data_IF_293978244989
#
_entry.id   IF_293978244989
#
_cell.length_a   1.000
_cell.length_b   1.000
_cell.length_c   1.000
_cell.angle_alpha   90.00
_cell.angle_beta   90.00
_cell.angle_gamma   90.00
#
_symmetry.space_group_name_H-M   'P 1'
#
loop_
_entity.id
_entity.type
_entity.pdbx_description
1 polymer ?
#
# COMPACT_ATOMS: atom_id res chain seq x y z
N UNK A 1 -18.22 -16.83 -33.07
CA UNK A 1 -16.77 -16.55 -33.08
C UNK A 1 -17.37 -14.98 -32.34
N UNK A 2 -16.53 -14.97 -31.52
CA UNK A 2 -16.75 -13.71 -30.74
C UNK A 2 -15.28 -13.43 -31.05
N UNK A 3 -14.85 -12.18 -31.68
CA UNK A 3 -13.65 -11.43 -31.81
C UNK A 3 -13.44 -10.57 -30.19
N UNK A 4 -12.43 -11.00 -29.33
CA UNK A 4 -11.84 -10.05 -28.39
C UNK A 4 -11.90 -9.09 -28.69
N UNK A 5 -12.40 -7.80 -28.49
CA UNK A 5 -11.48 -6.59 -28.42
C UNK A 5 -10.21 -6.36 -28.12
N UNK A 6 -9.26 -5.89 -28.92
CA UNK A 6 -7.94 -5.61 -28.26
C UNK A 6 -8.02 -4.32 -27.14
N UNK A 7 -7.82 -5.03 -25.67
CA UNK A 7 -7.52 -4.17 -24.68
C UNK A 7 -6.43 -2.95 -24.92
N UNK A 8 -7.14 -1.98 -24.73
CA UNK A 8 -6.41 -0.60 -24.33
C UNK A 8 -4.80 -0.57 -24.23
N UNK A 9 -3.86 -0.63 -24.66
CA UNK A 9 -2.27 -0.45 -24.12
C UNK A 9 -2.22 0.40 -22.51
N UNK A 10 -1.48 -0.22 -21.75
CA UNK A 10 -1.08 0.18 -20.77
C UNK A 10 -0.79 1.74 -20.58
N UNK A 11 -1.41 2.59 -20.18
CA UNK A 11 -1.06 4.23 -20.28
C UNK A 11 -0.56 4.44 -19.16
N UNK A 12 0.95 4.66 -19.16
CA UNK A 12 1.86 5.41 -18.31
C UNK A 12 1.42 6.49 -17.51
N UNK A 13 0.90 6.45 -16.30
CA UNK A 13 0.36 7.69 -15.40
C UNK A 13 1.15 8.45 -14.95
N UNK A 14 2.94 7.96 -15.04
CA UNK A 14 3.91 8.85 -14.60
C UNK A 14 3.33 9.37 -13.29
N UNK A 15 3.11 8.69 -12.46
CA UNK A 15 3.29 8.25 -10.75
C UNK A 15 2.97 6.67 -10.22
N UNK A 16 3.08 5.83 -9.06
CA UNK A 16 3.19 5.01 -8.83
C UNK A 16 1.60 4.74 -7.66
N UNK A 17 1.28 3.79 -7.68
CA UNK A 17 0.21 3.86 -6.75
C UNK A 17 0.26 3.71 -5.48
N UNK A 18 -0.08 4.30 -4.54
CA UNK A 18 0.23 4.43 -3.16
C UNK A 18 -1.15 4.04 -2.53
N UNK A 19 -1.47 4.25 -1.18
CA UNK A 19 -2.37 4.08 -0.52
C UNK A 19 -3.50 5.86 -0.67
N UNK A 20 -2.76 6.60 -0.58
CA UNK A 20 -3.55 8.40 -0.64
C UNK A 20 -3.60 8.08 -2.33
N UNK A 21 -2.87 7.98 -3.18
CA UNK A 21 -2.94 8.29 -4.55
C UNK A 21 -3.10 6.85 -5.29
N UNK A 22 -4.60 6.13 -5.14
CA UNK A 22 -4.88 4.83 -6.14
C UNK A 22 -5.03 5.13 -7.16
N UNK A 23 -4.51 4.34 -8.17
CA UNK A 23 -4.60 4.37 -9.69
C UNK A 23 -5.92 3.55 -10.45
N UNK A 24 -6.78 3.86 -11.12
CA UNK A 24 -7.43 3.44 -11.56
C UNK A 24 -7.34 2.07 -12.29
N UNK A 25 -7.75 1.11 -12.75
CA UNK A 25 -7.73 -0.11 -12.88
C UNK A 25 -9.19 -0.35 -13.67
N UNK A 26 -9.18 -1.44 -14.55
CA UNK A 26 -9.95 -1.71 -15.66
C UNK A 26 -11.39 -2.62 -14.52
N UNK A 27 -10.62 -3.24 -13.08
CA UNK A 27 -11.66 -3.57 -12.04
C UNK A 27 -11.79 -2.99 -11.06
N UNK A 28 -11.54 -1.59 -11.18
CA UNK A 28 -11.59 -0.40 -10.00
C UNK A 28 -10.30 -0.02 -9.39
N UNK A 29 -10.14 0.61 -8.36
CA UNK A 29 -9.03 1.74 -7.95
C UNK A 29 -7.60 0.00 -7.50
N UNK A 30 -6.72 0.19 -7.58
CA UNK A 30 -5.36 -0.49 -7.41
C UNK A 30 -4.91 0.44 -6.24
N UNK A 31 -4.68 -0.34 -5.30
CA UNK A 31 -4.61 0.28 -3.88
C UNK A 31 -2.89 -0.08 -3.02
N UNK A 32 -1.76 0.49 -3.22
CA UNK A 32 -1.04 -0.27 -2.36
C UNK A 32 -0.16 0.20 -1.18
N UNK A 33 0.04 -1.17 -0.64
CA UNK A 33 0.18 -1.11 1.19
C UNK A 33 1.42 -1.54 1.12
N UNK A 34 2.29 -0.66 2.20
CA UNK A 34 3.70 -0.50 2.02
C UNK A 34 3.93 -1.07 3.69
N UNK A 35 3.75 -2.40 4.18
CA UNK A 35 4.05 -2.37 5.40
C UNK A 35 5.59 -1.74 6.06
N UNK A 36 5.92 -1.92 7.26
CA UNK A 36 7.11 -1.64 7.85
C UNK A 36 7.83 -2.20 7.97
N UNK A 37 8.63 -2.38 7.59
CA UNK A 37 9.76 -3.40 6.90
C UNK A 37 9.58 -4.50 6.66
N UNK A 38 8.61 -4.46 5.96
CA UNK A 38 7.70 -5.86 5.31
C UNK A 38 7.01 -6.90 6.34
N UNK A 39 6.96 -6.11 7.76
CA UNK A 39 6.41 -7.27 8.50
C UNK A 39 5.24 -6.45 8.46
N UNK A 40 4.21 -8.23 8.77
CA UNK A 40 2.54 -7.56 8.89
C UNK A 40 2.52 -8.87 10.13
N UNK A 41 1.95 -8.86 10.78
CA UNK A 41 1.13 -9.52 12.05
C UNK A 41 0.16 -10.60 11.40
N UNK A 42 -0.53 -11.14 11.69
CA UNK A 42 -1.12 -12.36 11.39
C UNK A 42 -2.62 -11.49 11.52
N UNK A 43 -2.81 -10.65 12.72
CA UNK A 43 -4.18 -9.90 12.53
C UNK A 43 -4.16 -8.73 11.84
N UNK A 44 -3.05 -8.25 11.25
CA UNK A 44 -3.54 -7.74 10.19
C UNK A 44 -3.39 -7.54 9.06
N UNK A 45 -2.89 -9.42 8.47
CA UNK A 45 -3.08 -9.88 7.46
C UNK A 45 -4.69 -10.69 7.59
N UNK A 46 -5.25 -10.83 8.50
CA UNK A 46 -6.62 -10.51 8.53
C UNK A 46 -7.72 -9.50 8.15
N UNK A 47 -7.39 -8.86 8.82
CA UNK A 47 -7.93 -7.34 8.23
C UNK A 47 -7.85 -6.83 7.38
N UNK A 48 -6.59 -6.95 6.26
CA UNK A 48 -6.37 -6.56 5.34
C UNK A 48 -6.90 -7.56 4.12
N UNK A 49 -7.49 -9.07 4.16
CA UNK A 49 -8.19 -9.92 3.52
C UNK A 49 -9.82 -9.25 4.04
N UNK A 50 -10.28 -8.87 4.95
CA UNK A 50 -12.03 -8.21 5.32
C UNK A 50 -11.59 -7.09 4.59
N UNK A 51 -10.84 -6.07 4.47
CA UNK A 51 -10.96 -5.32 3.52
C UNK A 51 -10.78 -5.01 1.91
N UNK A 52 -10.02 -5.98 1.68
CA UNK A 52 -10.02 -6.44 0.46
C UNK A 52 -11.50 -6.87 -0.27
N UNK A 53 -12.25 -7.65 0.60
CA UNK A 53 -13.47 -8.25 0.92
C UNK A 53 -14.45 -7.17 0.76
N UNK A 54 -14.56 -6.22 1.36
CA UNK A 54 -15.63 -5.33 2.06
C UNK A 54 -15.56 -4.14 1.13
N UNK A 55 -13.86 -3.51 0.42
CA UNK A 55 -13.87 -2.43 0.10
C UNK A 55 -13.62 -2.62 -2.11
N UNK A 56 -13.16 -3.33 -2.15
CA UNK A 56 -12.67 -4.50 -3.28
C UNK A 56 -12.86 -5.19 -3.78
N UNK A 57 -11.77 -6.23 -5.14
CA UNK A 57 -12.66 -7.34 -5.05
C UNK A 57 -12.49 -8.63 -4.46
N UNK A 58 -11.93 -8.39 -3.47
CA UNK A 58 -11.62 -9.58 -2.50
C UNK A 58 -9.86 -10.28 -2.76
N UNK A 59 -9.53 -9.48 -3.70
CA UNK A 59 -8.26 -10.04 -4.01
C UNK A 59 -7.13 -9.30 -3.43
N UNK A 60 -5.99 -9.63 -2.87
CA UNK A 60 -4.58 -9.31 -2.09
C UNK A 60 -3.46 -10.27 -3.74
N UNK A 61 -2.55 -9.31 -3.57
CA UNK A 61 -1.25 -9.54 -4.19
C UNK A 61 -0.19 -9.03 -3.37
N UNK A 62 0.97 -10.06 -3.08
CA UNK A 62 2.05 -10.03 -2.41
C UNK A 62 2.97 -9.89 -3.34
N UNK A 63 4.03 -8.79 -3.25
CA UNK A 63 5.10 -8.76 -3.91
C UNK A 63 6.00 -9.12 -3.91
N UNK A 64 6.88 -9.39 -4.62
CA UNK A 64 9.00 -9.78 -4.34
C UNK A 64 9.24 -8.79 -3.26
N UNK A 65 8.80 -7.55 -2.89
CA UNK A 65 9.54 -6.64 -2.46
C UNK A 65 8.80 -6.67 -0.85
N UNK A 66 7.49 -7.50 -0.41
CA UNK A 66 6.90 -7.38 0.50
C UNK A 66 5.86 -6.49 0.42
N UNK A 67 5.69 -5.80 -0.60
CA UNK A 67 4.48 -4.91 -0.33
C UNK A 67 2.91 -5.33 -1.16
N UNK A 68 1.66 -5.17 -0.37
CA UNK A 68 0.62 -5.20 -0.50
C UNK A 68 -0.10 -4.66 -1.47
N UNK A 69 -1.00 -5.63 -2.50
CA UNK A 69 -1.85 -4.61 -3.40
C UNK A 69 -3.54 -5.26 -3.52
N UNK A 70 -3.84 -4.01 -3.30
CA UNK A 70 -5.52 -4.22 -2.78
C UNK A 70 -5.56 -3.95 -4.15
N UNK A 71 -6.61 -4.49 -5.21
CA UNK A 71 -7.02 -4.22 -6.37
C UNK A 71 -9.35 -4.63 -6.10
N UNK A 72 -9.28 -3.88 -7.75
CA UNK A 72 -10.97 -3.60 -7.54
C UNK A 72 -11.33 -2.94 -6.49
N UNK A 73 -10.58 -2.21 -5.89
CA UNK A 73 -11.35 -1.54 -4.84
C UNK A 73 -12.16 -0.34 -5.31
N UNK A 74 -13.72 0.04 -5.07
CA UNK A 74 -14.58 1.00 -5.38
C UNK A 74 -14.22 1.98 -4.53
N UNK A 75 -14.22 3.47 -5.65
CA UNK A 75 -13.95 5.02 -5.20
C UNK A 75 -14.32 5.34 -4.15
N UNK A 76 -15.57 5.01 -4.03
CA UNK A 76 -16.87 5.38 -2.71
C UNK A 76 -16.11 4.58 -1.65
N UNK A 77 -15.41 3.36 -1.20
CA UNK A 77 -14.80 2.59 -0.22
C UNK A 77 -13.42 3.02 0.32
N UNK A 78 -12.45 4.13 -0.90
CA UNK A 78 -10.91 3.96 -0.86
C UNK A 78 -11.15 4.88 0.35
N UNK A 79 -11.88 5.89 0.95
CA UNK A 79 -11.54 7.03 2.33
C UNK A 79 -12.03 5.76 3.39
N UNK A 80 -12.71 4.89 3.26
CA UNK A 80 -12.93 4.01 4.23
C UNK A 80 -11.85 3.31 4.29
N UNK A 81 -11.35 2.51 3.49
CA UNK A 81 -9.94 1.50 3.45
C UNK A 81 -9.09 2.40 3.97
N UNK A 82 -8.75 3.57 4.07
CA UNK A 82 -7.74 4.23 4.29
C UNK A 82 -7.59 4.76 5.81
N UNK A 83 -9.19 4.64 6.40
CA UNK A 83 -9.07 5.19 8.18
C UNK A 83 -8.77 4.08 8.27
N UNK A 84 -9.50 2.66 7.74
CA UNK A 84 -9.09 1.49 8.40
C UNK A 84 -7.20 0.95 8.48
N UNK A 85 -6.83 1.29 6.86
CA UNK A 85 -5.20 1.07 7.12
C UNK A 85 -4.38 2.21 8.00
N UNK A 86 -5.11 3.17 8.17
CA UNK A 86 -4.16 3.91 9.87
C UNK A 86 -4.56 3.56 11.09
N UNK A 87 -6.13 2.75 11.45
CA UNK A 87 -6.09 2.12 12.47
C UNK A 87 -5.45 0.94 12.72
N UNK A 88 -4.68 0.13 11.48
CA UNK A 88 -3.62 -0.32 11.97
C UNK A 88 -2.18 -0.43 11.56
N UNK A 89 -2.03 0.62 11.58
CA UNK A 89 -0.47 1.50 11.63
C UNK A 89 0.09 1.22 10.12
N UNK A 90 -0.54 0.75 9.02
CA UNK A 90 -0.77 0.39 8.00
C UNK A 90 -0.47 1.93 6.75
N UNK A 91 -0.96 2.67 6.93
CA UNK A 91 -0.89 3.98 6.58
C UNK A 91 0.36 5.00 6.51
N UNK A 92 0.92 5.71 5.95
CA UNK A 92 1.62 6.86 6.76
C UNK A 92 0.89 7.98 6.58
N UNK A 93 1.15 9.04 7.30
CA UNK A 93 0.51 10.57 7.53
C UNK A 93 0.28 10.96 6.71
N UNK A 94 0.95 10.97 5.38
CA UNK A 94 0.50 11.63 4.21
C UNK A 94 1.14 11.05 2.72
N UNK A 95 0.20 11.39 1.25
CA UNK A 95 0.92 11.42 0.61
C UNK A 95 2.52 11.16 0.57
N UNK A 96 3.14 12.44 0.52
CA UNK A 96 4.76 12.92 0.21
C UNK A 96 5.06 11.53 1.32
N UNK A 97 4.88 11.77 2.64
CA UNK A 97 5.56 10.31 3.54
C UNK A 97 5.59 8.99 2.86
N UNK A 98 4.43 8.77 2.05
CA UNK A 98 4.38 7.72 1.54
C UNK A 98 5.17 6.99 -0.09
N UNK A 99 5.30 8.58 -0.56
CA UNK A 99 6.12 8.79 -1.87
C UNK A 99 7.71 8.62 -1.39
N UNK A 100 7.93 9.15 -0.15
CA UNK A 100 9.62 9.09 0.07
C UNK A 100 9.93 7.67 1.33
N UNK A 101 9.11 6.80 1.56
CA UNK A 101 9.09 5.86 1.72
C UNK A 101 9.41 4.47 0.76
N UNK A 102 10.10 5.38 -0.22
CA UNK A 102 11.06 4.37 -0.98
C UNK A 102 12.21 3.57 -0.45
N UNK A 103 12.92 4.07 0.33
CA UNK A 103 14.49 4.07 0.75
C UNK A 103 14.07 2.99 2.02
N UNK A 104 14.72 1.82 1.96
CA UNK A 104 14.71 0.54 2.70
C UNK A 104 15.62 0.66 3.69
N UNK A 105 16.65 1.70 4.17
CA UNK A 105 17.53 2.68 5.06
C UNK A 105 16.39 3.59 5.87
N UNK A 106 15.67 4.21 5.59
CA UNK A 106 14.82 5.17 6.45
C UNK A 106 13.75 4.37 7.31
N UNK A 107 13.29 3.46 6.30
CA UNK A 107 12.61 2.49 7.68
C UNK A 107 13.03 1.64 8.39
N UNK A 108 14.42 1.13 8.16
CA UNK A 108 15.29 0.41 9.80
C UNK A 108 15.57 1.87 10.36
N UNK A 109 16.04 2.64 10.40
CA UNK A 109 15.88 3.97 10.65
C UNK A 109 14.81 3.94 12.38
N UNK A 110 13.88 4.32 11.86
CA UNK A 110 12.41 4.79 12.23
C UNK A 110 11.72 3.26 12.92
N UNK A 111 12.53 1.80 12.37
CA UNK A 111 11.85 0.73 13.36
C UNK A 111 12.94 0.67 14.26
N UNK A 112 14.44 1.07 13.96
CA UNK A 112 14.56 1.17 15.48
C UNK A 112 14.56 1.91 16.70
N UNK A 113 13.88 3.10 16.01
CA UNK A 113 13.59 4.41 16.88
C UNK A 113 12.69 3.77 17.60
N UNK A 114 11.26 2.82 17.30
CA UNK A 114 10.03 2.73 17.57
C UNK A 114 10.36 1.50 18.79
N UNK A 115 11.41 0.53 18.10
CA UNK A 115 11.04 -0.84 19.25
C UNK A 115 12.38 -0.43 20.17
N UNK A 116 13.50 0.17 19.94
CA UNK A 116 14.75 0.06 20.72
C UNK A 116 15.27 1.89 21.21
N UNK A 117 14.37 2.61 20.78
CA UNK A 117 14.45 4.00 21.32
C UNK A 117 15.44 4.41 20.53
N UNK A 118 16.60 3.92 19.75
CA UNK A 118 17.53 4.48 19.15
C UNK A 118 17.16 5.64 17.85
N UNK A 119 17.72 6.91 18.28
CA UNK A 119 17.18 8.49 17.18
C UNK A 119 18.23 8.33 16.12
N UNK A 120 17.62 8.93 14.93
CA UNK A 120 17.80 8.78 13.79
C UNK A 120 18.97 9.05 13.66
N UNK A 121 20.45 9.94 14.60
CA UNK A 121 21.88 10.16 14.66
C UNK A 121 22.19 9.24 14.25
N UNK A 122 21.92 7.84 14.99
CA UNK A 122 22.69 6.52 14.98
C UNK A 122 22.54 5.80 13.71
N UNK A 123 22.31 6.60 12.66
CA UNK A 123 21.79 5.98 11.17
C UNK A 123 22.45 6.51 10.18
N UNK A 124 22.96 7.64 10.11
CA UNK A 124 24.49 8.34 9.58
C UNK A 124 23.32 9.30 8.23
N UNK A 125 22.06 9.37 8.39
CA UNK A 125 21.45 10.34 7.98
C UNK A 125 21.74 12.05 8.75
N UNK A 126 22.84 12.62 7.47
CA UNK A 126 23.23 13.95 8.25
C UNK A 126 23.17 14.52 6.65
#
# INVERSE_FOLDING_TARGET
MFATPPSPLPQTQGWCPGAWQPMASGDGLVVRVRPPLGRLSAGQALRLAELASEHGAGLLELTSRANIQLRGVAPAGHGALLAALATQGLLDGDARQEQLRKDRRLQRCQHLEQVAGIGPQACGLA
#
